data_IF_401544373805
#
_entry.id   IF_401544373805
#
_cell.length_a   1.000
_cell.length_b   1.000
_cell.length_c   1.000
_cell.angle_alpha   90.00
_cell.angle_beta   90.00
_cell.angle_gamma   90.00
#
_symmetry.space_group_name_H-M   'P 1'
#
loop_
_entity.id
_entity.type
_entity.pdbx_description
1 polymer ?
#
# COMPACT_ATOMS: atom_id res chain seq x y z
N UNK A 1 11.62 -3.52 -2.90
CA UNK A 1 10.87 -2.12 -2.69
C UNK A 1 11.03 -1.10 -3.66
N UNK A 2 12.27 -1.14 -3.97
CA UNK A 2 12.58 -0.16 -4.89
C UNK A 2 11.77 -0.27 -6.24
N UNK A 3 12.14 -0.90 -6.54
CA UNK A 3 11.74 -1.76 -8.31
C UNK A 3 10.21 -1.57 -8.29
N UNK A 4 9.83 -2.20 -7.45
CA UNK A 4 7.88 -2.37 -7.23
C UNK A 4 7.31 -0.96 -6.95
N UNK A 5 8.07 -0.15 -6.20
CA UNK A 5 7.66 0.65 -5.56
C UNK A 5 7.89 1.89 -5.98
N UNK A 6 9.02 2.18 -6.56
CA UNK A 6 9.50 3.68 -7.05
C UNK A 6 9.31 3.26 -8.44
N UNK A 7 10.38 2.75 -9.05
CA UNK A 7 11.02 2.68 -10.43
C UNK A 7 9.84 2.49 -11.94
N UNK A 8 9.28 1.22 -11.29
CA UNK A 8 8.30 0.86 -12.07
C UNK A 8 7.15 1.85 -12.22
N UNK A 9 6.46 1.91 -10.47
CA UNK A 9 5.81 3.12 -10.77
C UNK A 9 5.65 4.45 -11.63
N UNK A 10 6.89 5.20 -11.16
CA UNK A 10 7.87 6.30 -11.98
C UNK A 10 7.40 6.02 -13.54
N UNK A 11 7.75 4.83 -14.01
CA UNK A 11 8.09 4.69 -15.80
C UNK A 11 6.79 4.86 -16.26
N UNK A 12 5.89 3.79 -15.37
CA UNK A 12 4.75 3.90 -16.05
C UNK A 12 3.38 4.88 -15.79
N UNK A 13 3.91 5.76 -14.67
CA UNK A 13 2.84 7.06 -14.55
C UNK A 13 3.86 7.67 -15.91
N UNK A 14 5.15 7.78 -15.65
CA UNK A 14 5.54 9.21 -16.71
C UNK A 14 5.47 8.63 -18.05
N UNK A 15 5.24 7.70 -18.68
CA UNK A 15 4.76 7.50 -19.78
C UNK A 15 3.08 7.95 -19.90
N UNK A 16 2.46 7.42 -19.35
CA UNK A 16 1.04 7.70 -19.04
C UNK A 16 0.65 9.18 -18.89
N UNK A 17 1.31 9.98 -18.47
CA UNK A 17 1.06 11.34 -18.02
C UNK A 17 2.47 12.62 -19.53
N UNK A 18 2.46 11.01 -20.02
CA UNK A 18 4.15 12.09 -21.21
C UNK A 18 4.61 13.27 -20.57
N UNK A 19 5.19 12.56 -19.40
CA UNK A 19 6.56 13.50 -18.64
C UNK A 19 7.76 13.02 -19.24
N UNK A 20 7.99 12.08 -19.36
CA UNK A 20 9.36 11.33 -20.28
C UNK A 20 9.59 12.24 -21.12
N UNK A 21 11.60 12.22 -21.16
CA UNK A 21 12.17 13.24 -22.58
C UNK A 21 11.93 13.02 -23.59
N UNK A 22 11.49 13.93 -24.67
CA UNK A 22 11.21 13.13 -26.12
C UNK A 22 12.57 12.84 -26.65
N UNK A 23 12.74 11.86 -27.22
CA UNK A 23 14.56 11.47 -28.00
C UNK A 23 14.34 12.32 -29.34
N UNK A 24 15.69 12.67 -29.72
CA UNK A 24 15.64 13.42 -31.25
C UNK A 24 14.71 12.49 -32.22
N UNK A 25 13.78 13.16 -32.61
CA UNK A 25 13.21 12.80 -33.80
C UNK A 25 11.47 12.38 -33.00
N UNK A 26 11.62 12.27 -31.71
CA UNK A 26 10.21 11.33 -31.47
C UNK A 26 9.33 13.19 -30.80
N UNK A 27 7.82 12.62 -31.10
CA UNK A 27 6.98 13.21 -30.88
C UNK A 27 5.77 13.12 -30.35
N UNK A 28 5.93 13.86 -28.90
CA UNK A 28 4.93 13.19 -28.02
C UNK A 28 3.41 13.38 -28.61
N UNK A 29 3.10 14.23 -29.49
CA UNK A 29 1.38 14.17 -30.01
C UNK A 29 1.42 12.67 -30.27
N UNK A 30 2.42 11.97 -30.61
CA UNK A 30 1.86 10.64 -30.96
C UNK A 30 1.70 9.27 -30.25
N UNK A 31 2.15 9.66 -28.85
CA UNK A 31 1.99 8.84 -27.50
C UNK A 31 0.46 8.79 -26.93
N UNK A 32 -0.28 8.18 -27.87
CA UNK A 32 -1.41 7.67 -27.19
C UNK A 32 -1.92 7.13 -26.00
N UNK A 33 -1.09 6.54 -25.83
CA UNK A 33 -1.00 6.40 -23.92
C UNK A 33 -0.87 7.30 -22.81
N UNK A 34 -0.30 8.95 -23.73
CA UNK A 34 -0.38 10.12 -22.61
C UNK A 34 -1.59 10.38 -21.99
N UNK A 35 -2.51 10.06 -21.34
CA UNK A 35 -3.89 10.20 -21.19
C UNK A 35 -3.93 10.94 -19.78
N UNK A 36 -2.88 10.77 -18.98
CA UNK A 36 -2.96 11.18 -17.40
C UNK A 36 -3.02 12.61 -17.58
N UNK A 37 -2.94 14.16 -18.09
CA UNK A 37 -2.43 14.96 -18.43
C UNK A 37 -4.21 15.99 -18.48
N UNK A 38 -3.01 17.52 -18.16
CA UNK A 38 -4.16 18.32 -17.39
C UNK A 38 -5.12 18.17 -16.42
N UNK A 39 -6.38 18.18 -17.04
CA UNK A 39 -7.24 18.14 -15.75
C UNK A 39 -7.87 16.81 -15.58
N UNK A 40 -7.82 15.89 -16.96
CA UNK A 40 -7.89 14.15 -16.20
C UNK A 40 -7.01 14.01 -15.52
N UNK A 41 -5.54 14.30 -15.34
CA UNK A 41 -4.90 13.89 -13.89
C UNK A 41 -4.96 14.87 -12.75
N UNK A 42 -5.57 15.58 -12.65
CA UNK A 42 -5.99 16.73 -11.55
C UNK A 42 -7.31 15.68 -10.50
N UNK A 43 -8.26 15.16 -11.62
CA UNK A 43 -8.97 14.83 -11.27
C UNK A 43 -9.08 13.02 -11.01
N UNK A 44 -8.62 12.99 -11.70
CA UNK A 44 -7.65 11.45 -11.39
C UNK A 44 -7.05 11.22 -10.01
N UNK A 45 -6.53 12.17 -9.65
CA UNK A 45 -5.75 12.60 -8.51
C UNK A 45 -6.49 12.73 -7.36
N UNK A 46 -7.61 13.94 -7.56
CA UNK A 46 -8.69 13.34 -6.03
C UNK A 46 -9.29 12.27 -6.26
N UNK A 47 -10.03 11.93 -7.03
CA UNK A 47 -10.25 10.52 -7.07
C UNK A 47 -9.41 9.37 -6.05
N UNK A 48 -8.40 9.31 -6.40
CA UNK A 48 -7.34 8.24 -5.80
C UNK A 48 -7.38 8.87 -4.10
N UNK A 49 -6.71 10.29 -3.90
CA UNK A 49 -7.16 10.49 -2.45
C UNK A 49 -8.45 10.28 -1.64
N UNK A 50 -9.67 10.20 -2.39
CA UNK A 50 -10.96 9.91 -1.55
C UNK A 50 -11.22 8.62 -1.47
N UNK A 51 -10.44 7.63 -2.20
CA UNK A 51 -10.45 6.35 -2.00
C UNK A 51 -9.94 5.81 -0.48
N UNK A 52 -9.32 6.93 0.34
CA UNK A 52 -8.58 6.65 1.85
C UNK A 52 -9.37 6.56 2.73
N UNK A 53 -11.19 7.17 2.50
CA UNK A 53 -11.79 6.69 3.70
C UNK A 53 -12.18 4.73 3.72
N UNK A 54 -11.84 4.62 2.27
CA UNK A 54 -12.15 3.04 2.40
C UNK A 54 -11.27 1.87 2.32
N UNK A 55 -9.97 2.47 3.13
CA UNK A 55 -9.15 1.35 3.13
C UNK A 55 -8.26 1.65 4.66
N UNK A 56 -9.23 0.27 5.34
CA UNK A 56 -8.43 -0.20 6.38
C UNK A 56 -7.38 0.20 7.17
N UNK A 57 -6.83 0.96 7.95
CA UNK A 57 -5.76 0.92 8.37
C UNK A 57 -5.02 0.36 9.00
N UNK A 58 -5.63 -1.18 9.45
CA UNK A 58 -4.78 -1.99 9.93
C UNK A 58 -3.93 -3.07 8.45
N UNK A 59 -4.71 -2.49 7.31
CA UNK A 59 -4.11 -2.68 6.11
C UNK A 59 -3.24 -2.42 5.23
N UNK A 60 -3.13 -1.19 5.51
CA UNK A 60 -2.18 -0.19 5.14
C UNK A 60 -1.90 1.43 5.99
N UNK A 61 -0.89 1.62 6.44
CA UNK A 61 -0.60 2.63 7.60
C UNK A 61 -1.09 4.00 7.07
N UNK A 62 -1.03 4.21 5.20
CA UNK A 62 -0.92 5.26 4.61
C UNK A 62 -1.48 5.26 3.39
N UNK A 63 -2.52 5.05 3.44
CA UNK A 63 -3.79 5.77 2.34
C UNK A 63 -2.79 6.66 1.56
N UNK A 64 -2.40 6.63 -0.02
CA UNK A 64 -2.49 7.18 -1.23
C UNK A 64 -2.46 8.56 -1.41
N UNK A 65 -2.02 9.94 -0.98
CA UNK A 65 -2.34 10.87 -0.80
C UNK A 65 -2.84 11.29 -2.23
N UNK A 66 -3.22 12.49 -2.47
CA UNK A 66 -3.16 13.10 -4.05
C UNK A 66 -1.85 13.18 -5.00
N UNK A 67 -1.85 11.77 -6.24
CA UNK A 67 -0.67 11.75 -6.72
C UNK A 67 -0.35 12.62 -7.59
N UNK A 68 -1.46 13.66 -8.02
CA UNK A 68 -1.03 14.72 -9.03
C UNK A 68 -0.52 16.15 -7.83
N UNK A 69 -0.72 16.10 -6.54
CA UNK A 69 0.01 16.52 -5.83
C UNK A 69 0.91 16.81 -5.60
N UNK A 70 2.12 15.44 -5.25
CA UNK A 70 2.34 14.48 -4.36
C UNK A 70 3.47 13.99 -4.87
N UNK A 71 3.40 13.59 -6.20
CA UNK A 71 4.45 12.52 -6.85
C UNK A 71 5.62 13.02 -6.83
N UNK A 72 5.93 15.20 -7.13
CA UNK A 72 7.19 15.51 -7.00
C UNK A 72 7.63 15.92 -6.01
N UNK A 73 6.86 16.00 -4.80
CA UNK A 73 7.21 16.54 -3.52
C UNK A 73 7.52 14.78 -2.36
N UNK A 74 7.62 13.73 -2.65
CA UNK A 74 8.16 12.48 -1.70
C UNK A 74 6.51 11.80 -1.49
N UNK A 75 5.83 11.20 -2.67
CA UNK A 75 5.21 10.83 -2.65
C UNK A 75 6.01 9.17 -2.51
N UNK A 76 5.40 8.65 -1.20
CA UNK A 76 6.29 6.89 -0.70
C UNK A 76 5.80 5.71 -1.34
N UNK A 77 6.86 5.42 -1.72
CA UNK A 77 6.86 3.73 -2.24
C UNK A 77 5.87 3.19 -1.70
N UNK A 78 5.17 3.19 -0.51
CA UNK A 78 4.03 2.08 0.01
C UNK A 78 2.58 3.15 -0.79
N UNK A 79 2.92 4.00 -0.94
CA UNK A 79 1.66 5.03 -1.24
C UNK A 79 1.35 4.38 -3.06
N UNK A 80 2.69 4.48 -3.80
CA UNK A 80 3.03 3.67 -5.40
C UNK A 80 1.69 2.52 -5.17
N UNK A 81 2.74 1.65 -4.22
CA UNK A 81 2.16 0.10 -4.31
C UNK A 81 0.67 0.34 -3.80
N UNK A 82 0.06 0.96 -3.18
CA UNK A 82 -1.45 0.87 -2.78
C UNK A 82 -1.91 1.37 -3.76
N UNK A 83 -1.54 2.78 -4.59
CA UNK A 83 -2.19 3.00 -5.85
C UNK A 83 -2.67 2.59 -7.10
N UNK A 84 -1.11 2.24 -7.37
CA UNK A 84 -0.59 1.20 -8.66
C UNK A 84 -1.01 -0.18 -8.77
N UNK A 85 -1.25 -1.05 -7.53
CA UNK A 85 -1.48 -2.60 -7.37
C UNK A 85 -2.96 -2.68 -6.97
N UNK A 86 -3.25 -1.32 -5.59
CA UNK A 86 -4.47 -2.00 -5.13
C UNK A 86 -5.82 -0.97 -5.74
N UNK A 87 -5.38 -0.38 -6.07
CA UNK A 87 -6.68 0.68 -6.62
C UNK A 87 -6.61 0.69 -8.44
N UNK A 88 -4.82 0.93 -9.25
CA UNK A 88 -5.08 1.41 -10.70
C UNK A 88 -5.93 0.52 -11.18
N UNK A 89 -5.94 -0.97 -10.90
CA UNK A 89 -6.87 -1.27 -12.01
C UNK A 89 -8.15 -1.50 -12.15
N UNK A 90 -8.97 -1.00 -11.46
CA UNK A 90 -10.24 -0.02 -11.15
C UNK A 90 -10.42 1.43 -11.88
N UNK A 91 -9.38 2.28 -11.11
CA UNK A 91 -9.09 3.78 -11.47
C UNK A 91 -8.74 3.93 -12.72
N UNK A 92 -7.96 3.42 -13.18
CA UNK A 92 -7.30 3.51 -14.38
C UNK A 92 -8.17 2.82 -15.42
N UNK A 93 -9.47 1.82 -15.93
CA UNK A 93 -10.41 1.96 -16.18
C UNK A 93 -11.03 2.66 -16.77
N UNK A 94 -11.10 2.72 -18.11
CA UNK A 94 -11.83 3.65 -19.13
C UNK A 94 -11.16 4.53 -19.04
N UNK A 95 -10.08 5.14 -18.43
CA UNK A 95 -9.20 6.34 -18.18
C UNK A 95 -7.93 5.76 -19.59
N UNK A 96 -7.14 4.76 -19.00
CA UNK A 96 -6.13 4.13 -20.23
C UNK A 96 -7.25 3.59 -21.46
N UNK A 97 -6.16 3.73 -22.45
CA UNK A 97 -6.89 2.81 -23.86
C UNK A 97 -6.55 1.42 -22.86
N UNK A 98 -7.86 0.62 -23.81
CA UNK A 98 -7.99 -0.53 -23.52
C UNK A 98 -6.53 -1.69 -23.34
N UNK A 99 -5.99 -1.20 -24.67
CA UNK A 99 -4.79 -1.95 -24.83
C UNK A 99 -3.93 -1.88 -23.91
N UNK A 100 -3.59 -0.35 -23.14
CA UNK A 100 -2.72 -0.29 -22.00
C UNK A 100 -3.07 -0.79 -20.62
N UNK A 101 -4.51 -0.62 -20.60
CA UNK A 101 -5.08 -1.15 -19.23
C UNK A 101 -4.58 -2.80 -19.26
N UNK A 102 -4.98 -3.23 -20.06
CA UNK A 102 -4.64 -4.63 -20.18
C UNK A 102 -3.25 -5.13 -20.03
N UNK A 103 -2.37 -4.66 -20.57
CA UNK A 103 -1.29 -4.82 -20.77
C UNK A 103 -0.75 -4.43 -18.95
N UNK A 104 -0.84 -3.12 -18.72
CA UNK A 104 -0.95 -3.06 -16.93
C UNK A 104 -1.35 -3.84 -16.16
N UNK A 105 -2.57 -4.47 -16.45
CA UNK A 105 -3.16 -5.69 -15.44
C UNK A 105 -2.35 -6.61 -15.67
N UNK A 106 -1.60 -7.16 -16.59
CA UNK A 106 -0.13 -8.31 -16.66
C UNK A 106 0.54 -8.00 -15.33
N UNK A 107 1.18 -6.49 -15.39
CA UNK A 107 1.88 -6.79 -14.21
C UNK A 107 1.60 -6.27 -12.53
N UNK A 108 0.64 -5.93 -12.62
CA UNK A 108 -0.13 -5.57 -11.65
C UNK A 108 -0.81 -7.43 -11.19
N UNK A 109 -1.05 -8.59 -12.03
CA UNK A 109 -1.51 -9.14 -11.15
C UNK A 109 0.16 -10.09 -11.01
N UNK A 110 1.15 -9.88 -11.51
CA UNK A 110 2.51 -10.77 -11.39
C UNK A 110 2.91 -10.27 -9.95
N UNK A 111 2.61 -8.61 -9.95
CA UNK A 111 3.30 -8.15 -8.62
C UNK A 111 2.42 -8.38 -7.09
N UNK A 112 1.03 -8.55 -7.74
CA UNK A 112 -0.12 -8.47 -6.49
C UNK A 112 0.02 -10.12 -5.82
N UNK A 113 0.60 -11.22 -6.88
CA UNK A 113 0.64 -12.49 -6.80
C UNK A 113 1.78 -13.01 -5.74
N UNK A 114 3.01 -11.98 -6.01
CA UNK A 114 4.29 -12.33 -5.43
C UNK A 114 4.40 -11.70 -3.90
N UNK A 115 3.61 -10.55 -3.86
CA UNK A 115 3.42 -10.42 -2.71
C UNK A 115 2.41 -9.97 -1.60
N UNK A 116 2.07 -11.70 -1.80
CA UNK A 116 1.18 -12.34 -0.89
C UNK A 116 1.63 -12.99 0.74
N UNK A 117 1.08 -13.36 1.26
CA UNK A 117 1.69 -13.36 2.51
C UNK A 117 1.60 -15.44 2.35
N UNK A 118 1.15 -15.81 1.70
CA UNK A 118 0.77 -17.21 0.92
C UNK A 118 0.63 -17.32 -0.70
N UNK A 119 1.85 -18.34 -1.14
CA UNK A 119 1.97 -17.88 -2.44
C UNK A 119 1.63 -19.64 -2.65
N UNK A 120 1.02 -19.66 -3.88
CA UNK A 120 0.64 -20.61 -4.67
C UNK A 120 1.39 -20.89 -5.53
N UNK A 121 2.35 -22.36 -5.91
CA UNK A 121 2.72 -22.09 -7.13
C UNK A 121 2.26 -22.49 -8.03
N UNK A 122 0.86 -22.82 -8.94
CA UNK A 122 0.08 -22.89 -9.93
C UNK A 122 -0.13 -20.99 -10.03
N UNK A 123 0.00 -20.04 -8.74
CA UNK A 123 -0.21 -18.81 -9.32
C UNK A 123 0.90 -18.41 -9.54
N UNK A 124 1.81 -18.69 -9.00
CA UNK A 124 3.31 -17.92 -10.01
C UNK A 124 3.86 -18.83 -11.37
N UNK A 125 3.35 -19.99 -11.52
CA UNK A 125 3.80 -19.84 -13.03
C UNK A 125 2.76 -19.15 -14.10
N UNK A 126 1.53 -18.69 -13.59
CA UNK A 126 0.29 -17.68 -14.58
C UNK A 126 0.87 -16.20 -13.88
N UNK A 127 1.74 -16.05 -12.90
CA UNK A 127 2.27 -14.62 -12.50
C UNK A 127 3.55 -14.49 -13.93
N UNK A 128 4.71 -15.43 -13.75
CA UNK A 128 5.37 -15.93 -14.72
C UNK A 128 5.06 -15.10 -16.21
N UNK A 129 4.20 -16.45 -16.57
CA UNK A 129 3.71 -16.32 -17.83
C UNK A 129 3.31 -14.45 -18.52
N UNK A 130 2.71 -14.24 -17.42
CA UNK A 130 1.86 -12.68 -17.45
C UNK A 130 3.41 -11.72 -17.66
N UNK A 131 4.07 -11.79 -16.47
CA UNK A 131 5.41 -10.83 -16.58
C UNK A 131 5.92 -10.94 -17.80
N UNK A 132 6.33 -12.11 -18.32
CA UNK A 132 6.74 -12.28 -19.81
C UNK A 132 6.25 -11.36 -21.13
N UNK A 133 4.74 -11.68 -20.80
CA UNK A 133 3.83 -11.34 -22.05
C UNK A 133 4.32 -9.57 -21.72
N UNK A 134 4.30 -9.49 -20.49
CA UNK A 134 4.24 -7.44 -20.08
C UNK A 134 5.44 -6.94 -20.65
N UNK A 135 6.44 -7.83 -20.54
CA UNK A 135 8.16 -7.36 -21.03
C UNK A 135 7.87 -7.30 -22.61
N UNK A 136 7.30 -8.10 -22.87
CA UNK A 136 7.36 -8.24 -24.64
C UNK A 136 6.68 -7.42 -25.13
N UNK A 137 5.13 -7.55 -24.61
CA UNK A 137 4.16 -6.01 -24.98
C UNK A 137 4.84 -5.04 -24.96
N UNK A 138 5.72 -4.33 -23.62
CA UNK A 138 5.85 -3.48 -23.83
C UNK A 138 6.83 -2.50 -25.11
N UNK A 139 7.93 -3.51 -25.30
CA UNK A 139 8.80 -3.22 -26.85
C UNK A 139 7.61 -2.93 -27.91
N UNK A 140 6.93 -3.76 -28.12
CA UNK A 140 5.98 -3.16 -29.18
C UNK A 140 4.49 -2.40 -28.84
N UNK A 141 4.23 -1.67 -27.25
CA UNK A 141 3.49 -0.90 -26.54
C UNK A 141 3.86 0.95 -26.90
N UNK A 142 5.25 0.95 -26.37
CA UNK A 142 5.46 2.38 -25.44
C UNK A 142 7.06 2.53 -26.47
N UNK A 143 8.05 1.40 -26.65
CA UNK A 143 9.34 1.46 -27.20
C UNK A 143 9.22 1.66 -28.76
N UNK A 144 7.94 0.93 -29.50
CA UNK A 144 7.47 0.49 -30.95
C UNK A 144 8.77 0.36 -31.68
N UNK A 145 10.20 -0.24 -31.04
CA UNK A 145 11.56 -0.29 -31.69
C UNK A 145 12.12 0.95 -32.41
N UNK A 146 11.62 2.28 -31.63
CA UNK A 146 11.95 3.51 -31.92
C UNK A 146 13.26 3.72 -31.29
N UNK A 147 14.76 3.99 -31.99
CA UNK A 147 15.86 4.95 -31.19
C UNK A 147 15.48 5.86 -30.54
N UNK A 148 14.22 6.61 -30.61
CA UNK A 148 14.38 7.86 -29.50
C UNK A 148 13.88 7.42 -28.43
N UNK A 149 13.15 6.11 -28.43
CA UNK A 149 12.45 5.72 -27.59
C UNK A 149 13.22 4.94 -26.54
N UNK A 150 14.51 4.27 -26.96
CA UNK A 150 15.45 3.59 -26.50
C UNK A 150 15.36 3.75 -24.40
N UNK A 151 15.60 5.40 -24.15
CA UNK A 151 15.61 4.89 -22.77
C UNK A 151 14.39 4.71 -21.99
N UNK A 152 13.36 4.02 -22.49
CA UNK A 152 11.98 3.95 -21.92
C UNK A 152 12.24 2.42 -21.41
N UNK A 153 13.22 1.49 -22.29
CA UNK A 153 14.23 0.17 -21.30
C UNK A 153 14.70 0.50 -20.22
N UNK A 154 14.03 1.02 -19.27
CA UNK A 154 14.24 0.74 -18.00
C UNK A 154 14.72 -0.37 -17.34
N UNK A 155 15.98 -0.92 -16.76
CA UNK A 155 15.97 -1.83 -15.86
C UNK A 155 14.85 -2.58 -14.99
N UNK A 156 13.87 -1.91 -14.70
CA UNK A 156 12.96 -2.36 -13.54
C UNK A 156 11.90 -2.84 -14.33
N UNK A 157 11.96 -2.82 -15.79
CA UNK A 157 11.11 -3.68 -16.91
C UNK A 157 11.91 -4.95 -16.90
N UNK A 158 12.91 -5.20 -17.52
CA UNK A 158 13.90 -6.23 -17.60
C UNK A 158 13.68 -6.99 -16.18
N UNK A 159 14.24 -6.35 -14.86
CA UNK A 159 14.26 -6.78 -14.08
C UNK A 159 12.61 -7.97 -13.86
N UNK A 160 11.67 -7.58 -14.57
CA UNK A 160 10.30 -8.48 -14.06
C UNK A 160 10.36 -9.86 -13.99
N UNK A 161 11.09 -10.03 -14.87
CA UNK A 161 11.28 -11.72 -15.66
C UNK A 161 12.19 -12.42 -14.54
N UNK A 162 12.74 -11.93 -13.98
CA UNK A 162 13.48 -12.38 -12.69
C UNK A 162 12.77 -12.48 -11.80
N UNK A 163 11.53 -11.94 -10.95
CA UNK A 163 10.54 -12.12 -9.84
C UNK A 163 10.87 -13.47 -9.10
N UNK A 164 9.65 -13.95 -10.43
CA UNK A 164 9.55 -15.41 -10.05
C UNK A 164 10.63 -16.28 -9.55
N UNK A 165 11.46 -16.44 -10.54
CA UNK A 165 12.63 -17.40 -9.85
C UNK A 165 12.82 -16.67 -8.64
N UNK A 166 13.02 -15.51 -8.52
CA UNK A 166 13.93 -14.82 -7.10
C UNK A 166 12.52 -15.22 -6.15
N UNK A 167 11.06 -15.29 -6.39
CA UNK A 167 10.48 -15.67 -5.31
C UNK A 167 10.38 -17.24 -5.17
N UNK A 168 10.96 -18.27 -5.79
CA UNK A 168 11.17 -19.20 -5.32
C UNK A 168 12.12 -19.78 -5.26
N UNK A 169 13.25 -18.78 -4.97
CA UNK A 169 14.82 -18.64 -4.02
C UNK A 169 15.02 -17.84 -3.17
N UNK A 170 13.94 -17.72 -2.63
CA UNK A 170 14.27 -17.00 -1.31
C UNK A 170 12.64 -16.31 -0.68
N UNK A 171 11.82 -16.86 -1.14
CA UNK A 171 10.56 -16.25 -0.48
C UNK A 171 9.67 -15.22 -1.30
N UNK A 172 8.57 -14.47 -0.79
CA UNK A 172 8.07 -13.49 -1.03
C UNK A 172 9.02 -12.44 -0.46
N UNK A 173 8.70 -11.10 -1.30
CA UNK A 173 9.18 -10.17 -1.71
C UNK A 173 8.99 -9.23 -0.16
N UNK A 174 7.72 -9.45 0.24
CA UNK A 174 7.51 -8.88 1.07
C UNK A 174 8.88 -9.36 2.36
N UNK A 175 8.69 -10.54 2.79
CA UNK A 175 9.51 -11.03 3.80
C UNK A 175 11.16 -10.59 3.83
N UNK A 176 11.60 -10.08 2.85
CA UNK A 176 13.63 -9.96 2.16
C UNK A 176 12.84 -8.70 1.95
N UNK A 177 12.05 -7.71 2.04
CA UNK A 177 12.16 -6.42 1.40
C UNK A 177 13.30 -5.16 2.25
N UNK A 178 13.27 -4.46 1.98
CA UNK A 178 14.82 -3.32 2.68
C UNK A 178 13.70 -2.39 3.76
N UNK A 179 12.82 -2.40 4.11
CA UNK A 179 12.00 -1.56 4.73
C UNK A 179 12.24 -1.91 5.86
N UNK A 180 12.64 -3.19 7.01
CA UNK A 180 13.41 -2.83 7.91
C UNK A 180 14.14 -2.51 8.34
N UNK A 181 15.42 -2.61 7.28
CA UNK A 181 16.85 -2.45 7.39
C UNK A 181 17.07 -0.91 6.91
N UNK A 182 16.18 -0.38 5.77
CA UNK A 182 16.44 1.09 5.78
C UNK A 182 15.68 2.15 7.13
N UNK A 183 14.61 1.24 7.67
CA UNK A 183 14.22 2.20 9.10
C UNK A 183 15.26 2.00 10.09
N UNK A 184 16.00 1.08 10.21
CA UNK A 184 16.83 0.49 11.13
C UNK A 184 17.75 1.56 11.14
N UNK A 185 18.75 1.49 9.90
CA UNK A 185 19.49 2.84 9.89
C UNK A 185 19.14 4.10 9.92
N UNK A 186 17.71 4.87 9.66
CA UNK A 186 17.43 5.86 10.11
C UNK A 186 17.47 5.87 11.81
N UNK A 187 16.83 5.09 12.32
CA UNK A 187 17.20 4.82 13.90
C UNK A 187 18.59 5.18 14.39
N UNK A 188 19.11 4.69 13.86
CA UNK A 188 20.86 4.36 13.95
C UNK A 188 21.28 5.73 13.56
N UNK A 189 21.17 6.30 12.37
CA UNK A 189 21.67 7.44 12.50
C UNK A 189 21.42 8.60 13.38
N UNK A 190 20.05 8.45 13.92
CA UNK A 190 19.30 9.81 14.75
C UNK A 190 20.09 9.46 16.29
N UNK A 191 20.81 8.17 16.10
CA UNK A 191 21.15 8.15 17.81
C UNK A 191 22.81 8.41 17.67
N UNK A 192 23.37 8.61 16.80
CA UNK A 192 25.36 9.43 16.22
C UNK A 192 24.61 10.85 17.04
N UNK A 193 25.39 10.67 18.26
CA UNK A 193 25.41 12.32 19.15
C UNK A 193 26.99 12.66 19.08
N UNK A 194 28.30 11.87 18.50
CA UNK A 194 29.27 12.31 18.42
C UNK A 194 29.60 12.70 17.03
N UNK A 195 29.71 13.78 16.41
CA UNK A 195 30.24 14.11 15.09
C UNK A 195 31.71 13.77 14.90
N UNK A 196 32.44 13.90 15.87
CA UNK A 196 33.77 13.69 15.91
C UNK A 196 34.17 12.29 15.31
N UNK A 197 33.44 11.05 15.92
CA UNK A 197 33.82 9.77 15.91
C UNK A 197 32.45 9.03 15.45
N UNK A 198 31.72 9.61 14.14
CA UNK A 198 30.57 8.86 14.01
C UNK A 198 30.50 7.36 13.93
N UNK A 199 31.57 6.84 13.21
CA UNK A 199 31.50 5.23 13.21
C UNK A 199 31.66 4.79 14.81
N UNK A 200 32.89 5.23 15.46
CA UNK A 200 32.74 4.65 16.62
C UNK A 200 31.43 4.68 17.88
N UNK A 201 31.07 5.64 17.45
CA UNK A 201 30.10 5.72 18.77
C UNK A 201 28.41 5.38 18.11
N UNK A 202 28.52 5.18 16.85
CA UNK A 202 27.18 4.10 15.78
C UNK A 202 27.41 2.51 16.35
N UNK A 203 28.71 2.03 16.38
CA UNK A 203 29.39 0.80 16.50
C UNK A 203 28.71 0.64 18.41
N UNK A 204 29.16 1.28 18.88
CA UNK A 204 28.80 1.34 20.29
C UNK A 204 27.07 1.09 20.73
N UNK A 205 26.49 2.37 19.94
CA UNK A 205 25.14 2.61 19.96
C UNK A 205 24.36 0.97 19.34
N UNK A 206 25.22 0.04 18.64
CA UNK A 206 24.45 -0.87 17.99
C UNK A 206 24.57 -1.90 18.71
N UNK A 207 25.90 -1.91 19.56
CA UNK A 207 26.04 -2.78 21.01
C UNK A 207 25.27 -2.47 21.50
N UNK A 208 24.88 -1.36 22.42
CA UNK A 208 23.70 -1.40 23.49
C UNK A 208 22.54 -1.89 23.34
N UNK A 209 22.31 -1.68 21.82
CA UNK A 209 20.50 -1.73 21.48
C UNK A 209 20.36 -3.45 21.45
N UNK A 210 21.40 -4.17 20.59
CA UNK A 210 21.63 -5.70 20.79
C UNK A 210 21.57 -6.47 22.09
N UNK A 211 22.69 -5.86 23.10
CA UNK A 211 22.38 -5.86 24.04
C UNK A 211 21.25 -5.85 25.24
N UNK A 212 20.17 -4.90 24.87
CA UNK A 212 19.11 -4.67 25.29
C UNK A 212 17.97 -5.05 24.82
N UNK A 213 17.78 -5.88 23.71
CA UNK A 213 17.15 -6.24 22.91
C UNK A 213 17.29 -8.25 23.35
N UNK A 214 18.54 -8.43 23.67
CA UNK A 214 18.86 -10.07 24.10
C UNK A 214 18.45 -9.85 25.49
N UNK A 215 18.64 -8.71 26.64
CA UNK A 215 18.20 -8.76 27.32
C UNK A 215 16.12 -8.92 27.75
N UNK A 216 15.72 -8.16 26.71
CA UNK A 216 14.29 -8.45 26.72
C UNK A 216 13.98 -9.41 26.43
N UNK A 217 14.70 -10.12 25.29
CA UNK A 217 14.10 -11.47 25.08
C UNK A 217 14.61 -12.51 25.64
N UNK A 218 15.05 -12.35 26.68
CA UNK A 218 15.69 -13.23 27.80
C UNK A 218 14.93 -13.13 28.83
N UNK A 219 14.05 -12.02 29.49
CA UNK A 219 13.34 -11.51 30.46
C UNK A 219 12.20 -10.46 30.14
N UNK A 220 11.23 -11.49 29.49
CA UNK A 220 9.87 -10.50 28.84
C UNK A 220 9.31 -9.71 30.16
N UNK A 221 9.57 -10.15 31.55
CA UNK A 221 9.30 -9.23 32.35
C UNK A 221 9.84 -7.85 32.96
N UNK A 222 11.02 -7.66 31.77
CA UNK A 222 11.26 -6.30 32.11
C UNK A 222 10.87 -5.33 31.05
N UNK A 223 9.73 -5.60 30.31
CA UNK A 223 9.02 -4.57 29.74
C UNK A 223 7.62 -4.33 30.56
N UNK A 224 8.19 -3.28 31.41
CA UNK A 224 7.04 -2.70 32.63
C UNK A 224 6.17 -1.62 31.56
N UNK A 225 6.06 -1.91 30.35
CA UNK A 225 5.08 -0.51 29.96
C UNK A 225 3.83 -1.28 29.80
N UNK A 226 2.80 -2.21 30.72
CA UNK A 226 2.00 -2.23 29.76
C UNK A 226 1.63 -1.42 28.75
N UNK A 227 1.22 -2.05 27.39
CA UNK A 227 0.56 -0.63 26.37
C UNK A 227 -0.54 0.05 26.78
N UNK A 228 -0.99 0.95 27.41
CA UNK A 228 -1.96 1.73 28.29
C UNK A 228 -2.71 2.57 27.01
N UNK A 229 -4.02 2.54 27.04
CA UNK A 229 -4.51 2.80 26.15
C UNK A 229 -4.50 4.10 26.33
N UNK A 230 -4.27 4.94 24.57
CA UNK A 230 -4.72 6.22 24.54
C UNK A 230 -5.56 6.69 25.11
N UNK A 231 -5.57 8.43 25.73
CA UNK A 231 -6.31 9.01 26.47
C UNK A 231 -7.97 8.79 24.93
N UNK A 232 -8.70 8.90 26.14
CA UNK A 232 -10.37 8.35 25.70
C UNK A 232 -10.84 7.27 24.68
N UNK A 233 -9.49 6.27 24.65
CA UNK A 233 -10.37 4.81 24.32
C UNK A 233 -11.28 4.31 25.12
N UNK A 234 -12.00 3.65 23.88
CA UNK A 234 -12.92 2.95 25.35
C UNK A 234 -12.31 1.29 24.98
N UNK A 235 -12.16 0.96 26.29
CA UNK A 235 -12.33 -0.70 26.95
C UNK A 235 -13.49 -1.34 26.44
N UNK A 236 -13.70 -2.27 25.28
CA UNK A 236 -14.59 -3.03 25.31
C UNK A 236 -14.33 -4.58 25.67
N UNK A 237 -13.52 -4.71 26.44
CA UNK A 237 -13.30 -6.07 26.99
C UNK A 237 -12.16 -7.14 26.60
N UNK A 238 -12.13 -8.40 26.94
CA UNK A 238 -11.70 -9.36 26.18
C UNK A 238 -10.10 -9.03 25.11
N UNK A 239 -9.33 -8.02 25.52
CA UNK A 239 -8.67 -7.64 24.93
C UNK A 239 -8.40 -7.27 23.48
N UNK A 240 -9.87 -6.18 23.13
CA UNK A 240 -10.15 -5.81 22.39
C UNK A 240 -10.49 -4.15 23.19
N UNK A 241 -10.42 -2.99 22.16
CA UNK A 241 -10.51 -1.59 22.66
C UNK A 241 -10.36 -0.75 21.70
N UNK A 242 -11.76 0.46 21.32
CA UNK A 242 -12.28 1.39 20.24
C UNK A 242 -10.65 2.80 20.24
N UNK A 243 -10.00 3.00 19.28
CA UNK A 243 -9.15 4.02 19.63
C UNK A 243 -9.70 5.08 19.02
N UNK A 244 -9.15 6.51 19.04
CA UNK A 244 -9.38 7.11 18.56
C UNK A 244 -8.65 7.58 17.10
N UNK A 245 -9.26 8.06 16.24
CA UNK A 245 -10.44 9.07 15.77
C UNK A 245 -11.95 8.25 16.03
N UNK A 246 -12.68 8.96 16.69
CA UNK A 246 -14.08 8.68 16.59
C UNK A 246 -14.84 10.08 16.27
N UNK A 247 -16.21 9.46 15.14
CA UNK A 247 -16.94 10.09 14.64
C UNK A 247 -17.53 11.42 15.36
N UNK A 248 -17.71 12.93 14.82
CA UNK A 248 -18.29 13.66 16.29
C UNK A 248 -19.69 13.47 16.59
N UNK A 249 -20.16 12.64 16.16
CA UNK A 249 -21.76 12.32 16.16
C UNK A 249 -21.88 11.10 15.10
N UNK A 250 -23.09 10.26 16.08
CA UNK A 250 -23.59 9.16 15.02
C UNK A 250 -24.39 9.66 14.13
N UNK A 251 -24.55 8.60 13.30
CA UNK A 251 -25.49 8.86 11.77
C UNK A 251 -26.30 7.86 11.93
N UNK A 252 -27.28 7.91 11.43
CA UNK A 252 -28.65 7.32 11.21
C UNK A 252 -28.41 6.57 9.76
N UNK A 253 -28.96 4.93 10.36
CA UNK A 253 -28.48 4.44 9.22
C UNK A 253 -29.73 4.38 8.34
N UNK A 254 -29.92 4.53 7.44
CA UNK A 254 -31.41 4.71 6.35
C UNK A 254 -31.21 3.94 5.44
N UNK A 255 -30.55 3.45 5.05
CA UNK A 255 -30.48 2.03 3.75
C UNK A 255 -30.96 0.72 4.72
N UNK A 256 -32.30 0.53 3.93
CA UNK A 256 -32.63 -0.86 4.27
C UNK A 256 -32.17 -1.99 4.58
N UNK A 257 -31.20 -2.15 3.81
CA UNK A 257 -30.45 -3.61 3.56
C UNK A 257 -29.70 -3.66 4.64
N UNK A 258 -29.00 -1.96 5.32
CA UNK A 258 -27.70 -2.29 6.29
C UNK A 258 -28.73 -2.25 7.92
N UNK A 259 -29.80 -1.85 7.92
CA UNK A 259 -30.47 -2.40 9.07
C UNK A 259 -30.93 -3.45 9.28
N UNK A 260 -31.31 -4.63 7.83
CA UNK A 260 -31.81 -5.64 7.78
C UNK A 260 -30.67 -6.36 8.42
N UNK A 261 -29.64 -6.31 7.79
CA UNK A 261 -28.57 -7.28 8.18
C UNK A 261 -27.90 -6.76 9.58
N UNK A 262 -27.92 -5.65 10.42
CA UNK A 262 -27.71 -5.56 11.16
C UNK A 262 -28.86 -6.26 12.62
N UNK A 263 -29.76 -6.05 12.22
CA UNK A 263 -30.99 -6.79 13.02
C UNK A 263 -30.91 -8.00 13.38
N UNK A 264 -30.83 -8.57 12.15
CA UNK A 264 -30.16 -10.07 11.72
C UNK A 264 -28.89 -10.54 12.70
N UNK A 265 -28.26 -9.58 12.58
CA UNK A 265 -26.66 -10.02 13.71
C UNK A 265 -27.17 -10.27 15.01
N UNK A 266 -28.13 -8.67 15.33
CA UNK A 266 -28.20 -8.93 16.75
C UNK A 266 -29.53 -9.62 17.53
N UNK A 267 -30.33 -10.47 16.25
CA UNK A 267 -31.16 -11.31 17.09
C UNK A 267 -30.33 -12.74 16.97
N UNK A 268 -29.39 -12.96 16.13
CA UNK A 268 -28.38 -14.32 16.15
C UNK A 268 -27.34 -14.14 17.33
N UNK A 269 -27.71 -12.97 18.16
CA UNK A 269 -26.22 -12.95 19.30
C UNK A 269 -27.74 -13.01 20.63
N UNK A 270 -29.23 -13.43 20.38
CA UNK A 270 -29.58 -13.87 21.49
C UNK A 270 -30.52 -12.29 21.97
N UNK A 271 -30.47 -10.91 21.54
CA UNK A 271 -30.75 -9.75 22.00
C UNK A 271 -32.44 -9.33 21.01
N UNK A 272 -33.13 -9.59 22.11
CA UNK A 272 -34.55 -9.57 21.83
C UNK A 272 -34.98 -8.39 20.87
N UNK A 273 -35.78 -8.56 19.75
CA UNK A 273 -36.02 -7.40 18.61
C UNK A 273 -36.50 -6.36 18.94
N UNK A 274 -37.57 -6.26 20.00
CA UNK A 274 -37.95 -5.39 20.70
C UNK A 274 -37.01 -3.93 21.74
N UNK A 275 -35.82 -4.20 21.42
CA UNK A 275 -34.80 -3.75 22.06
C UNK A 275 -34.37 -2.52 21.09
N UNK A 276 -34.28 -2.90 19.66
CA UNK A 276 -33.87 -2.45 18.58
C UNK A 276 -34.92 -1.23 17.96
N UNK A 277 -34.71 -0.13 18.21
CA UNK A 277 -36.05 0.61 17.14
C UNK A 277 -35.29 0.68 15.72
N UNK A 278 -35.79 -0.17 14.72
CA UNK A 278 -35.31 -0.35 13.34
C UNK A 278 -35.46 0.70 12.85
N UNK A 279 -35.92 1.77 13.06
CA UNK A 279 -35.91 3.11 12.55
C UNK A 279 -35.32 4.19 13.10
N UNK A 280 -34.54 3.95 14.38
CA UNK A 280 -33.71 5.16 15.03
C UNK A 280 -32.04 4.27 15.29
N UNK A 281 -31.48 3.27 14.47
CA UNK A 281 -30.17 2.99 14.48
C UNK A 281 -29.40 4.20 14.45
N UNK A 282 -28.44 4.25 15.26
CA UNK A 282 -27.84 5.48 15.22
C UNK A 282 -26.29 4.32 14.84
N UNK A 283 -25.13 4.88 14.28
CA UNK A 283 -24.34 4.22 13.96
C UNK A 283 -23.09 5.21 14.43
N UNK A 284 -22.49 4.94 15.53
CA UNK A 284 -20.72 5.41 15.55
C UNK A 284 -19.79 4.77 15.38
N UNK A 285 -18.73 5.49 14.65
CA UNK A 285 -17.87 5.06 13.57
C UNK A 285 -16.35 5.41 14.53
N UNK A 286 -15.77 4.59 14.60
CA UNK A 286 -14.51 4.34 15.17
C UNK A 286 -13.46 4.25 14.34
N UNK A 287 -12.08 4.84 14.05
CA UNK A 287 -11.97 5.03 12.77
C UNK A 287 -10.71 3.61 13.10
N UNK A 288 -10.18 2.49 14.52
CA UNK A 288 -9.48 1.98 15.20
C UNK A 288 -9.87 1.11 16.19
N UNK A 289 -9.57 -0.16 16.23
CA UNK A 289 -10.40 -1.00 16.95
C UNK A 289 -9.00 -2.31 17.11
N UNK A 290 -8.56 -1.54 18.46
CA UNK A 290 -7.35 -2.84 18.67
C UNK A 290 -8.05 -4.08 19.06
N UNK A 291 -7.06 -5.46 18.23
CA UNK A 291 -7.59 -6.75 18.90
C UNK A 291 -6.32 -7.13 19.76
N UNK A 292 -6.95 -7.99 20.29
CA UNK A 292 -6.56 -9.43 20.78
C UNK A 292 -4.67 -10.09 19.91
N UNK A 293 -3.57 -9.21 20.50
CA UNK A 293 -2.44 -9.45 19.65
C UNK A 293 -1.79 -8.45 19.22
N UNK A 294 -2.14 -6.84 19.29
CA UNK A 294 -1.55 -5.74 18.71
C UNK A 294 -1.84 -5.53 17.56
N UNK A 295 -2.47 -5.95 16.82
CA UNK A 295 -3.17 -5.44 15.14
C UNK A 295 -4.30 -4.50 15.48
N UNK A 296 -4.69 -3.65 14.75
CA UNK A 296 -5.75 -2.16 15.11
C UNK A 296 -6.22 -2.26 13.29
N UNK A 297 -7.51 -2.89 13.42
CA UNK A 297 -8.77 -2.35 12.61
C UNK A 297 -9.64 -1.76 12.92
N UNK A 298 -10.80 -1.11 11.65
CA UNK A 298 -11.36 -0.01 11.61
C UNK A 298 -12.75 -0.83 12.66
N UNK A 299 -13.07 -0.13 13.62
CA UNK A 299 -14.38 -0.53 14.37
C UNK A 299 -15.68 0.16 14.18
N UNK A 300 -16.93 -0.80 14.36
CA UNK A 300 -18.27 0.02 14.46
C UNK A 300 -18.89 -0.16 15.62
N UNK A 301 -19.66 1.10 16.04
CA UNK A 301 -19.97 0.82 17.18
C UNK A 301 -21.86 0.89 17.37
#
# INVERSE_FOLDING_TARGET
>A
MHRDGLNLPELLLGLWRGTLESGTGDDKSTWDWAVLTGKVWEDHGKEVASCKKYIPVSLESHAPRNPAEKISSGYKASEYMVYLYGLGPGLLYGILPDIYWRHYCKVVHGIRTIHRPVIHQESLARALQLLLEFVLEFETLYYQRDMARFHFIRQCVHALIHMIPEVLRVGSPACVAQWTMERMIGILTREIRQPSNPFANLSRRAVIRAQINALKAMIPDLELEKPCLPRGSLDVGQGYALVFPRESGASLISHPQHVAAISSYVQSKGIASSAIDENNILLERWERLRLPGMNLAVGYV
#
